data_IF_335571516959
#
_entry.id   IF_335571516959
#
_cell.length_a   1.000
_cell.length_b   1.000
_cell.length_c   1.000
_cell.angle_alpha   90.00
_cell.angle_beta   90.00
_cell.angle_gamma   90.00
#
_symmetry.space_group_name_H-M   'P 1'
#
loop_
_entity.id
_entity.type
_entity.pdbx_description
1 polymer ?
#
# COMPACT_ATOMS: atom_id res chain seq x y z
N UNK A 1 1.23 -15.07 -1.27
CA UNK A 1 2.69 -14.58 -1.04
C UNK A 1 3.23 -15.79 -1.44
N UNK A 2 3.36 -16.82 -1.50
CA UNK A 2 4.17 -18.22 -1.43
C UNK A 2 4.33 -18.79 -2.52
N UNK A 3 2.98 -18.34 -3.56
CA UNK A 3 3.05 -19.27 -4.90
C UNK A 3 4.08 -18.18 -5.92
N UNK A 4 3.67 -16.99 -5.38
CA UNK A 4 4.47 -16.20 -6.18
C UNK A 4 5.90 -15.87 -6.02
N UNK A 5 6.90 -16.13 -5.00
CA UNK A 5 7.96 -16.88 -4.50
C UNK A 5 8.38 -17.90 -5.63
N UNK A 6 7.73 -18.68 -5.11
CA UNK A 6 7.93 -20.03 -5.61
C UNK A 6 8.18 -20.25 -6.94
N UNK A 7 7.31 -19.12 -8.20
CA UNK A 7 7.00 -19.17 -9.35
C UNK A 7 8.32 -18.01 -10.11
N UNK A 8 8.25 -16.99 -9.63
CA UNK A 8 9.38 -16.11 -9.61
C UNK A 8 10.85 -16.63 -9.43
N UNK A 9 11.07 -17.44 -8.48
CA UNK A 9 12.19 -17.79 -7.98
C UNK A 9 12.82 -18.84 -8.75
N UNK A 10 12.11 -19.49 -9.91
CA UNK A 10 12.51 -20.29 -11.16
C UNK A 10 12.54 -19.64 -12.27
N UNK A 11 10.94 -18.52 -12.62
CA UNK A 11 10.76 -18.58 -14.28
C UNK A 11 11.16 -17.14 -13.66
N UNK A 12 12.15 -16.26 -13.04
CA UNK A 12 12.37 -14.54 -13.08
C UNK A 12 13.03 -14.08 -14.42
N UNK A 13 13.51 -14.74 -15.31
CA UNK A 13 14.44 -14.48 -16.36
C UNK A 13 13.36 -14.39 -17.53
N UNK A 14 12.31 -15.36 -17.33
CA UNK A 14 11.61 -15.72 -18.67
C UNK A 14 10.61 -14.29 -18.69
N UNK A 15 10.50 -14.13 -17.42
CA UNK A 15 9.41 -12.83 -17.25
C UNK A 15 9.56 -11.74 -17.14
N UNK A 16 10.97 -11.55 -17.15
CA UNK A 16 11.64 -10.18 -16.72
C UNK A 16 11.06 -9.04 -17.46
N UNK A 17 11.02 -7.93 -17.58
CA UNK A 17 10.92 -6.36 -17.87
C UNK A 17 11.89 -6.32 -18.97
N UNK A 18 11.79 -6.71 -20.00
CA UNK A 18 13.37 -6.55 -20.81
C UNK A 18 13.17 -5.76 -22.08
N UNK A 19 12.48 -5.64 -22.42
CA UNK A 19 11.69 -4.44 -23.22
C UNK A 19 11.25 -3.50 -22.43
N UNK A 20 12.07 -2.18 -22.80
CA UNK A 20 11.93 -1.03 -22.27
C UNK A 20 10.56 -0.08 -22.70
N UNK A 21 10.52 -0.50 -24.30
CA UNK A 21 9.08 0.07 -25.01
C UNK A 21 7.96 -1.04 -24.08
N UNK A 22 7.71 -1.64 -23.61
CA UNK A 22 6.80 -1.70 -22.76
C UNK A 22 6.32 -1.66 -21.75
N UNK A 23 7.24 -1.20 -21.40
CA UNK A 23 7.59 -0.59 -20.09
C UNK A 23 6.43 0.93 -20.17
N UNK A 24 5.32 0.49 -19.53
CA UNK A 24 5.06 2.05 -18.98
C UNK A 24 4.31 2.24 -18.18
N UNK A 25 3.74 3.89 -17.50
CA UNK A 25 2.28 3.88 -16.45
C UNK A 25 1.20 3.37 -16.77
N UNK A 26 0.70 2.35 -15.31
CA UNK A 26 -0.15 1.50 -15.90
C UNK A 26 -0.03 0.28 -15.99
N UNK A 27 1.26 -0.17 -15.98
CA UNK A 27 2.09 -1.72 -16.66
C UNK A 27 1.80 -2.04 -14.94
N UNK A 28 1.05 -3.68 -15.12
CA UNK A 28 0.64 -4.63 -14.07
C UNK A 28 2.12 -5.47 -14.01
N UNK A 29 2.75 -5.33 -13.32
CA UNK A 29 3.98 -6.46 -12.85
C UNK A 29 3.82 -6.96 -11.22
N UNK A 30 5.47 -7.72 -11.47
CA UNK A 30 5.63 -7.93 -10.27
C UNK A 30 7.00 -7.05 -9.69
N UNK A 31 7.61 -6.96 -8.36
CA UNK A 31 8.77 -6.69 -8.12
C UNK A 31 9.12 -7.56 -7.01
N UNK A 32 10.25 -7.92 -7.00
CA UNK A 32 11.32 -8.45 -5.85
C UNK A 32 12.23 -7.57 -5.32
N UNK A 33 11.29 -7.51 -3.78
CA UNK A 33 11.76 -6.38 -2.95
C UNK A 33 12.99 -6.29 -2.76
N UNK A 34 13.36 -5.36 -1.77
CA UNK A 34 15.08 -5.71 -0.89
C UNK A 34 14.86 -6.47 0.11
N UNK A 35 13.74 -7.42 1.09
CA UNK A 35 13.51 -7.75 2.10
C UNK A 35 13.58 -9.02 0.94
N UNK A 36 13.52 -9.21 -0.69
CA UNK A 36 13.65 -10.83 -0.85
C UNK A 36 12.34 -11.27 -1.20
N UNK A 37 11.22 -10.64 -1.14
CA UNK A 37 9.87 -11.45 -1.56
C UNK A 37 9.25 -10.12 -2.71
N UNK A 38 8.37 -11.21 -3.34
CA UNK A 38 7.42 -10.74 -4.50
C UNK A 38 6.41 -9.42 -3.97
N UNK A 39 6.40 -9.22 -4.87
CA UNK A 39 5.16 -8.33 -4.68
C UNK A 39 4.51 -7.84 -6.33
N UNK A 40 3.35 -7.57 -6.17
CA UNK A 40 2.46 -7.27 -7.04
C UNK A 40 1.95 -5.66 -6.74
N UNK A 41 2.36 -5.33 -8.18
CA UNK A 41 2.89 -3.96 -8.46
C UNK A 41 2.10 -3.20 -9.45
N UNK A 42 1.80 -1.81 -9.98
CA UNK A 42 1.28 -1.47 -11.36
C UNK A 42 2.89 -0.29 -10.86
N UNK A 43 3.30 -0.01 -12.39
CA UNK A 43 4.32 1.34 -12.86
C UNK A 43 3.45 2.79 -12.25
N UNK A 44 4.00 3.05 -11.88
CA UNK A 44 3.09 4.65 -11.45
C UNK A 44 4.08 6.04 -11.92
N UNK A 45 5.41 5.57 -11.57
CA UNK A 45 5.60 6.79 -12.57
C UNK A 45 7.17 6.82 -13.37
N UNK A 46 8.02 7.00 -13.80
CA UNK A 46 9.28 7.33 -14.53
C UNK A 46 10.11 8.20 -13.54
N UNK A 47 11.37 7.39 -12.45
CA UNK A 47 11.89 8.70 -12.04
C UNK A 47 13.25 9.24 -12.45
N UNK A 48 14.00 7.77 -13.67
CA UNK A 48 14.99 8.12 -14.56
C UNK A 48 15.15 6.50 -15.26
N UNK A 49 16.35 6.76 -15.82
CA UNK A 49 16.85 5.54 -16.97
C UNK A 49 16.64 4.32 -16.29
N UNK A 50 17.03 4.10 -15.10
CA UNK A 50 17.23 2.69 -13.84
C UNK A 50 16.12 2.73 -13.24
N UNK A 51 15.13 3.45 -12.73
CA UNK A 51 14.40 3.67 -11.92
C UNK A 51 13.39 3.84 -12.33
N UNK A 52 12.42 3.30 -11.51
CA UNK A 52 10.62 3.64 -11.50
C UNK A 52 9.91 3.37 -10.11
N UNK A 53 8.85 4.48 -10.33
CA UNK A 53 7.90 4.23 -8.92
C UNK A 53 6.84 3.26 -9.02
N UNK A 54 6.46 2.49 -8.26
CA UNK A 54 6.08 1.28 -8.76
C UNK A 54 4.78 1.45 -7.33
N UNK A 55 3.96 1.60 -7.42
CA UNK A 55 2.68 1.22 -6.30
C UNK A 55 2.35 -0.54 -6.08
N UNK A 56 2.21 -0.66 -5.15
CA UNK A 56 1.79 -2.30 -4.82
C UNK A 56 0.58 -2.31 -4.26
N UNK A 57 0.05 -3.26 -5.29
CA UNK A 57 -1.68 -2.80 -4.97
C UNK A 57 -1.96 -3.67 -4.44
N UNK A 58 -1.22 -4.80 -3.43
CA UNK A 58 -2.08 -5.39 -2.20
C UNK A 58 -1.63 -4.57 -0.85
N UNK A 59 -0.76 -3.77 -0.49
CA UNK A 59 -0.47 -2.95 0.53
C UNK A 59 -0.36 -1.37 0.45
N UNK A 60 -0.53 -0.87 -0.77
CA UNK A 60 -0.93 0.61 -1.26
C UNK A 60 0.48 1.21 -0.68
N UNK A 61 1.36 1.06 -0.83
CA UNK A 61 3.14 1.41 -0.32
C UNK A 61 3.73 1.86 -2.03
N UNK A 62 4.06 3.13 -2.57
CA UNK A 62 4.28 3.44 -3.57
C UNK A 62 6.25 3.18 -2.90
N UNK A 63 7.08 3.01 -3.61
CA UNK A 63 8.37 2.38 -3.64
C UNK A 63 9.36 2.49 -5.04
N UNK A 64 10.26 3.48 -4.68
CA UNK A 64 11.33 3.92 -6.14
C UNK A 64 11.72 2.55 -5.76
N UNK A 65 11.70 1.61 -7.09
CA UNK A 65 12.20 0.15 -7.39
C UNK A 65 13.60 0.50 -9.08
N UNK A 66 14.70 -0.80 -9.03
CA UNK A 66 15.03 -0.52 -10.33
C UNK A 66 14.44 -1.20 -11.43
N UNK A 67 14.19 -0.74 -12.55
CA UNK A 67 13.41 -1.28 -13.70
C UNK A 67 14.13 -3.02 -13.72
N UNK A 68 15.29 -3.46 -13.23
CA UNK A 68 15.92 -5.05 -13.59
C UNK A 68 15.08 -5.64 -12.55
N UNK A 69 14.70 -5.43 -11.59
CA UNK A 69 13.81 -5.91 -10.06
C UNK A 69 12.31 -6.44 -11.00
N UNK A 70 11.91 -5.86 -12.21
CA UNK A 70 10.08 -5.88 -12.27
C UNK A 70 10.28 -7.00 -13.25
N UNK A 71 9.17 -8.12 -13.17
CA UNK A 71 8.78 -8.72 -14.38
C UNK A 71 7.45 -8.58 -14.68
N UNK A 72 7.09 -9.28 -16.01
CA UNK A 72 5.40 -9.11 -16.21
C UNK A 72 5.18 -10.04 -14.71
N UNK A 73 3.57 -9.24 -14.79
CA UNK A 73 2.77 -10.35 -14.23
C UNK A 73 2.04 -11.60 -14.83
N UNK A 74 2.10 -12.84 -13.98
CA UNK A 74 1.78 -13.88 -14.76
C UNK A 74 0.18 -13.87 -15.25
N UNK A 75 -0.33 -14.17 -15.51
CA UNK A 75 -1.98 -13.96 -15.69
C UNK A 75 -2.96 -14.52 -14.48
N UNK A 76 -2.49 -15.98 -13.89
CA UNK A 76 -2.57 -16.44 -12.64
C UNK A 76 -2.77 -15.90 -11.57
N UNK A 77 -1.74 -15.20 -11.29
CA UNK A 77 -1.73 -14.20 -10.03
C UNK A 77 -2.58 -12.69 -10.25
N UNK A 78 -2.68 -12.45 -11.38
CA UNK A 78 -4.06 -11.16 -12.37
C UNK A 78 -5.79 -11.54 -11.29
N UNK A 79 -5.72 -12.56 -11.37
CA UNK A 79 -7.25 -12.93 -10.98
C UNK A 79 -7.76 -12.46 -9.74
N UNK A 80 -6.71 -12.22 -8.91
CA UNK A 80 -7.32 -11.94 -7.73
C UNK A 80 -6.93 -10.44 -7.75
N UNK A 81 -7.83 -9.46 -7.00
CA UNK A 81 -8.27 -8.10 -7.43
C UNK A 81 -6.99 -7.40 -6.70
N UNK A 82 -6.69 -6.44 -6.44
CA UNK A 82 -5.20 -5.42 -5.59
C UNK A 82 -6.18 -5.49 -4.23
N UNK A 83 -5.43 -5.59 -3.38
CA UNK A 83 -6.06 -5.92 -1.72
C UNK A 83 -6.23 -4.49 -0.57
N UNK A 84 -5.16 -3.62 -1.43
CA UNK A 84 -5.04 -1.81 -1.13
C UNK A 84 -5.95 -1.46 -1.53
N UNK A 85 -6.79 -0.42 -0.35
CA UNK A 85 -7.94 0.37 -0.87
C UNK A 85 -7.73 2.13 -0.27
N UNK A 86 -7.81 2.82 -1.06
CA UNK A 86 -7.56 4.16 -0.92
C UNK A 86 -9.17 4.60 0.06
N UNK A 87 -8.58 4.67 1.23
CA UNK A 87 -9.97 5.20 2.56
C UNK A 87 -9.06 6.72 2.91
N UNK A 88 -10.24 7.44 3.38
CA UNK A 88 -10.31 8.56 4.01
C UNK A 88 -10.88 8.18 6.03
N UNK A 89 -10.46 8.80 6.45
CA UNK A 89 -11.16 9.23 7.67
C UNK A 89 -12.22 10.12 7.97
N UNK A 90 -13.09 8.98 8.51
CA UNK A 90 -14.51 9.86 8.78
C UNK A 90 -14.42 11.24 9.75
N UNK A 91 -15.13 11.94 9.41
CA UNK A 91 -15.28 13.42 10.16
C UNK A 91 -13.55 14.26 10.78
N UNK A 92 -12.78 13.67 10.34
CA UNK A 92 -11.21 14.94 10.22
C UNK A 92 -10.60 15.12 9.20
N UNK A 93 -10.45 16.16 9.19
CA UNK A 93 -9.76 17.35 8.31
C UNK A 93 -8.14 17.53 9.04
N UNK A 94 -7.30 18.29 7.99
CA UNK A 94 -6.18 19.12 8.45
C UNK A 94 -6.68 20.66 9.12
N UNK A 95 -6.02 20.61 10.29
CA UNK A 95 -6.49 21.98 10.85
C UNK A 95 -6.09 23.10 10.08
N UNK A 96 -7.19 24.19 9.99
CA UNK A 96 -6.88 25.46 9.42
C UNK A 96 -6.91 25.55 8.11
N UNK A 97 -6.38 26.13 7.40
CA UNK A 97 -6.17 26.16 5.90
C UNK A 97 -5.55 25.17 5.16
N UNK A 98 -4.62 23.95 6.41
CA UNK A 98 -3.47 23.39 5.07
C UNK A 98 -4.63 21.93 4.48
N UNK A 99 -4.35 21.56 3.53
CA UNK A 99 -4.23 20.51 2.51
C UNK A 99 -4.09 19.26 3.12
N UNK A 100 -3.01 19.73 3.87
CA UNK A 100 -2.06 17.88 4.42
C UNK A 100 -2.16 18.20 5.85
N UNK A 101 -1.99 16.67 6.34
CA UNK A 101 -1.99 16.55 7.94
C UNK A 101 -0.32 17.17 8.03
N UNK A 102 -0.01 17.32 9.38
CA UNK A 102 1.41 18.10 9.59
C UNK A 102 1.66 16.21 10.29
N UNK A 103 3.57 16.78 9.71
CA UNK A 103 4.01 15.37 10.14
C UNK A 103 3.54 14.80 11.63
N UNK A 104 3.91 15.74 12.65
CA UNK A 104 3.29 15.59 14.05
C UNK A 104 2.21 14.06 14.11
N UNK A 105 0.89 15.37 12.92
CA UNK A 105 -0.47 14.78 12.93
C UNK A 105 -0.36 12.97 12.15
N UNK A 106 0.79 13.18 11.29
CA UNK A 106 0.59 11.41 10.78
C UNK A 106 1.65 10.55 11.75
N UNK A 107 2.41 11.12 12.50
CA UNK A 107 3.39 10.29 13.39
C UNK A 107 2.32 9.63 14.50
N UNK A 108 1.65 10.53 15.23
CA UNK A 108 0.79 10.29 16.17
C UNK A 108 -0.30 9.24 15.40
N UNK A 109 -0.82 9.39 14.24
CA UNK A 109 -1.80 7.74 13.87
C UNK A 109 -0.80 6.88 13.85
N UNK A 110 -0.18 6.87 13.07
CA UNK A 110 1.26 5.73 12.97
C UNK A 110 1.19 4.90 14.06
N UNK A 111 1.57 5.90 15.22
CA UNK A 111 1.64 5.42 17.02
C UNK A 111 0.07 4.75 17.60
N UNK A 112 -0.53 4.85 16.78
CA UNK A 112 -2.32 4.60 17.49
C UNK A 112 -2.33 3.34 16.69
N UNK A 113 -1.72 3.73 15.49
CA UNK A 113 -2.39 2.25 14.42
C UNK A 113 -1.43 1.50 14.30
N UNK A 114 -0.08 1.37 14.91
CA UNK A 114 0.90 0.22 14.97
C UNK A 114 0.51 -0.92 15.21
N UNK A 115 0.23 -1.88 14.63
CA UNK A 115 -0.13 -3.28 15.66
C UNK A 115 0.89 -3.66 15.85
N UNK A 116 2.04 -3.66 14.97
CA UNK A 116 3.77 -4.17 14.87
C UNK A 116 4.22 -4.11 16.15
N UNK A 117 4.42 -3.79 16.92
CA UNK A 117 5.12 -3.91 18.64
C UNK A 117 4.92 -4.94 18.91
N UNK A 118 6.23 -5.44 18.91
CA UNK A 118 6.71 -6.96 19.31
C UNK A 118 5.94 -7.41 20.43
N UNK A 119 5.38 -6.63 21.24
CA UNK A 119 5.39 -6.17 22.81
C UNK A 119 3.69 -6.50 22.54
N UNK A 120 3.17 -6.15 22.12
CA UNK A 120 1.22 -5.96 21.90
C UNK A 120 0.57 -7.55 21.72
N UNK A 121 -0.02 -7.76 22.65
CA UNK A 121 -1.07 -8.46 22.74
C UNK A 121 -2.17 -8.39 21.91
N UNK A 122 -2.36 -7.93 20.62
CA UNK A 122 -3.03 -7.86 19.54
C UNK A 122 -4.52 -7.08 20.12
N UNK A 123 -3.76 -5.74 18.96
CA UNK A 123 -4.30 -4.63 19.28
C UNK A 123 -5.43 -4.62 18.19
N UNK A 124 -6.99 -5.59 17.71
CA UNK A 124 -7.43 -5.15 17.64
C UNK A 124 -7.94 -3.84 16.94
N UNK A 125 -7.93 -3.24 15.59
CA UNK A 125 -8.48 -2.19 15.01
C UNK A 125 -9.89 -2.29 14.07
N UNK A 126 -10.49 -1.82 14.39
CA UNK A 126 -11.87 -2.47 13.55
C UNK A 126 -12.27 -0.84 12.74
N UNK A 127 -12.19 -1.52 11.12
CA UNK A 127 -12.23 -0.07 10.48
C UNK A 127 -14.21 0.05 9.86
N UNK A 128 -14.65 0.77 10.32
CA UNK A 128 -16.24 1.06 9.97
C UNK A 128 -16.21 1.76 8.84
N UNK A 129 -16.73 1.43 7.76
CA UNK A 129 -17.13 2.09 6.51
C UNK A 129 -18.45 2.56 6.89
N UNK A 130 -18.35 4.15 6.61
CA UNK A 130 -19.09 5.41 7.24
C UNK A 130 -19.97 6.03 5.73
N UNK A 131 -19.25 5.94 4.64
CA UNK A 131 -19.31 6.01 3.10
C UNK A 131 -18.95 5.60 2.34
N UNK A 132 -19.94 5.56 1.08
CA UNK A 132 -19.28 4.61 -0.23
C UNK A 132 -19.35 5.35 -0.84
N UNK A 133 -18.23 6.23 -1.43
CA UNK A 133 -18.08 7.11 -2.70
C UNK A 133 -16.97 7.01 -3.19
N UNK A 134 -16.07 7.62 -3.98
CA UNK A 134 -14.89 7.76 -5.15
C UNK A 134 -14.23 7.12 -4.01
N UNK A 135 -13.59 7.48 -2.96
CA UNK A 135 -12.96 7.24 -1.57
C UNK A 135 -13.85 6.49 -0.85
N UNK A 136 -13.51 5.73 -0.01
CA UNK A 136 -14.27 4.90 1.59
C UNK A 136 -14.02 5.84 2.82
N UNK A 137 -14.92 6.10 2.89
CA UNK A 137 -14.79 6.91 4.49
C UNK A 137 -14.77 6.14 5.95
N UNK A 138 -13.84 5.87 6.23
CA UNK A 138 -13.78 5.04 7.82
C UNK A 138 -13.51 5.09 8.81
N UNK A 139 -14.10 4.89 9.96
CA UNK A 139 -13.28 5.25 11.39
C UNK A 139 -13.00 3.94 11.55
N UNK A 140 -12.00 4.59 12.32
CA UNK A 140 -11.21 3.92 13.15
C UNK A 140 -11.52 3.36 14.34
N UNK A 141 -11.62 2.26 15.11
CA UNK A 141 -12.23 2.71 16.16
C UNK A 141 -10.84 1.48 17.27
N UNK A 142 -10.40 1.34 18.16
CA UNK A 142 -9.72 0.68 18.94
C UNK A 142 -10.51 -0.39 20.05
N UNK A 143 -10.57 -1.88 19.64
CA UNK A 143 -11.78 -2.29 20.37
C UNK A 143 -11.15 -2.54 21.75
N UNK A 144 -9.97 -2.32 22.02
CA UNK A 144 -9.60 -2.31 23.92
C UNK A 144 -10.10 -1.28 24.45
N UNK A 145 -10.02 -0.21 24.19
CA UNK A 145 -10.40 1.10 24.80
C UNK A 145 -12.07 1.32 25.13
N UNK A 146 -12.61 1.00 24.04
CA UNK A 146 -13.77 0.98 23.02
C UNK A 146 -14.05 3.24 23.51
N UNK A 147 -12.68 3.54 23.19
CA UNK A 147 -12.92 4.68 22.83
C UNK A 147 -12.31 5.14 21.56
N UNK A 148 -13.51 5.58 20.87
CA UNK A 148 -13.14 6.37 19.68
C UNK A 148 -11.69 7.64 19.88
N UNK A 149 -10.71 7.24 19.36
CA UNK A 149 -9.75 8.12 19.10
C UNK A 149 -10.09 9.40 18.82
N UNK A 150 -10.43 10.41 19.43
CA UNK A 150 -11.08 11.84 19.74
C UNK A 150 -9.80 12.42 19.46
N UNK A 151 -9.84 13.09 18.29
CA UNK A 151 -8.88 14.77 17.74
C UNK A 151 -7.43 14.31 16.87
N UNK A 152 -7.89 13.09 16.49
CA UNK A 152 -6.85 12.26 15.24
C UNK A 152 -7.29 12.76 14.16
N UNK A 153 -6.89 13.98 13.52
CA UNK A 153 -7.13 14.60 12.17
C UNK A 153 -5.71 13.98 11.43
N UNK A 154 -6.33 13.02 10.23
CA UNK A 154 -5.58 12.49 9.31
C UNK A 154 -6.07 12.39 8.04
N UNK A 155 -5.73 13.01 6.60
CA UNK A 155 -6.08 12.53 5.13
C UNK A 155 -4.95 11.74 4.35
N UNK A 156 -6.09 10.58 4.24
CA UNK A 156 -5.70 9.80 3.62
C UNK A 156 -5.01 9.21 4.18
N UNK A 157 -5.26 7.69 4.50
CA UNK A 157 -4.19 6.91 4.94
C UNK A 157 -4.93 5.58 4.48
N UNK A 158 -3.27 5.13 3.22
CA UNK A 158 -4.15 3.75 2.83
C UNK A 158 -3.99 2.69 3.68
N UNK A 159 -5.33 1.84 3.59
CA UNK A 159 -5.62 0.81 4.70
C UNK A 159 -5.54 -0.34 4.21
N UNK A 160 -4.47 -1.14 4.47
CA UNK A 160 -4.06 -2.74 4.22
C UNK A 160 -5.01 -3.45 5.19
N UNK A 161 -5.75 -4.27 4.41
CA UNK A 161 -6.76 -5.04 5.16
C UNK A 161 -6.69 -6.27 4.50
#
# INVERSE_FOLDING_TARGET
MEEIKQFYGKSFQEYRVSNEDLLSAGLVCVNLHSDGYWYRAVVASFQDWTTVEVFFIDYGNVFKVKKSSLAYLHRRFGKLPGQAFEARLDGIKPAGELREFTKEATQRFLELTDVFTEDTEYLGLVAVVRGLGETLSLSVVDTCTNDLPQGIVINQVQFII
#
